data_IF_720284605007
#
_entry.id   IF_720284605007
#
_cell.length_a   1.000
_cell.length_b   1.000
_cell.length_c   1.000
_cell.angle_alpha   90.00
_cell.angle_beta   90.00
_cell.angle_gamma   90.00
#
_symmetry.space_group_name_H-M   'P 1'
#
loop_
_entity.id
_entity.type
_entity.pdbx_description
1 polymer ?
#
# COMPACT_ATOMS: atom_id res chain seq x y z
N UNK A 1 -8.77 -12.64 -12.47
CA UNK A 1 -8.00 -11.37 -12.46
C UNK A 1 -8.32 -10.22 -11.85
N UNK A 2 -7.76 -9.55 -11.35
CA UNK A 2 -7.92 -8.36 -10.44
C UNK A 2 -6.75 -7.11 -10.90
N UNK A 3 -6.73 -6.04 -11.50
CA UNK A 3 -5.73 -5.23 -11.40
C UNK A 3 -5.15 -4.47 -10.25
N UNK A 4 -4.37 -4.12 -9.59
CA UNK A 4 -4.43 -3.48 -8.44
C UNK A 4 -3.51 -2.09 -8.46
N UNK A 5 -3.65 -0.84 -8.28
CA UNK A 5 -2.85 -0.14 -8.16
C UNK A 5 -2.33 0.59 -6.79
N UNK A 6 -1.08 0.51 -6.25
CA UNK A 6 -0.79 0.47 -4.67
C UNK A 6 0.20 1.61 -4.69
N UNK A 7 -0.08 2.41 -3.49
CA UNK A 7 0.28 3.41 -3.12
C UNK A 7 0.47 3.67 -1.97
N UNK A 8 1.00 4.93 -1.14
CA UNK A 8 1.30 5.09 0.55
C UNK A 8 1.77 6.47 0.24
N UNK A 9 1.71 6.77 1.87
CA UNK A 9 2.92 8.05 1.58
C UNK A 9 2.24 9.19 1.01
N UNK A 10 1.48 9.48 0.41
CA UNK A 10 0.98 10.56 -0.17
C UNK A 10 0.97 12.19 0.63
N UNK A 11 0.75 11.76 2.00
CA UNK A 11 1.35 13.53 2.66
C UNK A 11 0.64 14.70 2.21
N UNK A 12 -1.07 14.50 2.04
CA UNK A 12 -1.45 16.13 1.10
C UNK A 12 -0.90 15.74 -0.49
N UNK A 13 -0.16 15.08 -0.84
CA UNK A 13 0.14 15.56 -2.00
C UNK A 13 -0.20 14.53 -2.99
N UNK A 14 -0.96 13.96 -4.22
CA UNK A 14 -1.33 13.32 -5.13
C UNK A 14 -0.55 13.70 -6.28
N UNK A 15 -0.08 13.17 -6.76
CA UNK A 15 0.95 13.73 -8.48
C UNK A 15 -0.03 13.38 -9.47
N UNK A 16 -0.39 13.98 -9.90
CA UNK A 16 -1.14 13.80 -10.88
C UNK A 16 -0.92 12.51 -12.47
N UNK A 17 0.40 12.33 -12.29
CA UNK A 17 0.59 10.81 -13.44
C UNK A 17 -0.39 10.00 -12.61
N UNK A 18 -0.29 10.08 -11.21
CA UNK A 18 -0.54 8.32 -10.88
C UNK A 18 -1.95 8.08 -11.46
N UNK A 19 -3.04 8.99 -11.49
CA UNK A 19 -4.30 8.49 -12.49
C UNK A 19 -4.00 8.09 -13.48
N UNK A 20 -3.33 8.30 -14.84
CA UNK A 20 -2.86 8.18 -15.55
C UNK A 20 -2.34 6.56 -15.78
N UNK A 21 -1.40 6.44 -14.40
CA UNK A 21 -0.87 5.12 -14.07
C UNK A 21 -1.91 4.32 -13.45
N UNK A 22 -2.93 4.56 -13.25
CA UNK A 22 -3.94 3.70 -12.49
C UNK A 22 -5.09 3.59 -13.56
N UNK A 23 -5.14 3.83 -14.48
CA UNK A 23 -6.10 4.05 -15.26
C UNK A 23 -6.19 2.29 -15.66
N UNK A 24 -7.29 2.18 -15.68
CA UNK A 24 -7.85 1.10 -15.89
C UNK A 24 -7.61 0.07 -14.68
N UNK A 25 -7.18 0.18 -13.70
CA UNK A 25 -7.12 -0.37 -12.31
C UNK A 25 -8.57 -0.94 -11.83
N UNK A 26 -8.44 -2.21 -11.51
CA UNK A 26 -10.32 -2.47 -11.01
C UNK A 26 -10.34 -2.26 -9.65
N UNK A 27 -9.11 -2.08 -8.76
CA UNK A 27 -8.95 -1.13 -7.29
C UNK A 27 -7.67 -0.65 -7.29
N UNK A 28 -7.77 0.27 -6.22
CA UNK A 28 -6.83 1.28 -5.82
C UNK A 28 -6.38 0.97 -4.19
N UNK A 29 -5.36 1.28 -3.91
CA UNK A 29 -5.23 0.76 -2.33
C UNK A 29 -4.28 1.46 -1.90
N UNK A 30 -4.60 2.28 -1.08
CA UNK A 30 -3.35 3.12 -0.49
C UNK A 30 -2.80 2.50 1.51
N UNK A 31 -1.58 2.40 1.85
CA UNK A 31 -1.37 1.66 2.99
C UNK A 31 -1.09 3.11 4.18
N UNK A 32 -1.98 3.99 3.78
CA UNK A 32 -1.71 5.09 4.32
C UNK A 32 -0.90 6.18 4.43
N UNK A 33 -1.10 7.24 5.41
CA UNK A 33 -0.62 8.25 5.74
C UNK A 33 -1.32 8.99 3.98
N UNK A 34 -2.34 9.52 3.77
CA UNK A 34 -3.31 10.02 3.05
C UNK A 34 -3.28 11.51 3.11
N UNK A 35 -2.75 12.26 4.57
CA UNK A 35 -3.27 13.35 4.63
C UNK A 35 -3.69 14.33 5.22
N UNK A 36 -5.50 13.92 3.79
CA UNK A 36 -6.24 14.31 4.29
C UNK A 36 -7.39 13.04 2.98
N UNK A 37 -8.79 13.67 3.48
CA UNK A 37 -9.43 12.55 2.51
C UNK A 37 -9.82 12.71 1.50
N UNK A 38 -9.32 14.15 0.85
CA UNK A 38 -9.46 14.69 -0.56
C UNK A 38 -8.45 13.86 -1.53
N UNK A 39 -7.08 13.35 -1.04
CA UNK A 39 -6.82 12.35 -2.00
C UNK A 39 -7.35 11.15 -2.08
N UNK A 40 -8.38 10.52 -1.02
CA UNK A 40 -9.08 9.56 -1.44
C UNK A 40 -9.99 9.65 -2.42
N UNK A 41 -10.74 11.02 -2.24
CA UNK A 41 -11.50 11.25 -3.33
C UNK A 41 -11.28 11.27 -4.80
N UNK A 42 -9.97 12.30 -5.19
CA UNK A 42 -9.49 11.77 -6.45
C UNK A 42 -8.77 10.40 -6.80
N UNK A 43 -8.50 9.53 -6.03
CA UNK A 43 -8.40 8.45 -6.31
C UNK A 43 -9.45 7.65 -6.51
N UNK A 44 -11.07 8.02 -6.19
CA UNK A 44 -12.42 7.22 -6.21
C UNK A 44 -12.46 7.82 -7.10
N UNK A 45 -12.22 8.78 -7.89
CA UNK A 45 -12.61 8.68 -9.47
C UNK A 45 -11.57 8.40 -10.31
N UNK A 46 -11.13 7.08 -10.42
CA UNK A 46 -10.59 6.18 -11.32
C UNK A 46 -10.76 5.38 -10.91
N UNK A 47 -10.56 4.49 -9.75
CA UNK A 47 -11.35 2.88 -8.93
C UNK A 47 -11.81 3.33 -7.49
N UNK A 48 -12.43 2.00 -7.10
CA UNK A 48 -12.74 2.03 -6.20
C UNK A 48 -11.74 1.49 -4.77
N UNK A 49 -11.39 2.85 -3.85
CA UNK A 49 -10.06 2.59 -2.82
C UNK A 49 -10.24 1.76 -1.58
N UNK A 50 -9.61 0.79 -1.25
CA UNK A 50 -9.13 -0.08 -0.07
C UNK A 50 -8.11 0.88 0.13
N UNK A 51 -7.86 1.25 1.61
CA UNK A 51 -7.07 1.96 2.95
C UNK A 51 -7.21 1.55 4.40
N UNK A 52 -5.91 2.14 4.61
CA UNK A 52 -5.89 1.99 5.79
C UNK A 52 -5.49 3.92 6.64
N UNK A 53 -6.00 3.79 7.42
CA UNK A 53 -5.32 5.27 7.89
C UNK A 53 -4.10 5.24 8.64
N UNK A 54 -2.94 5.96 8.27
CA UNK A 54 -1.41 6.16 8.90
C UNK A 54 -1.47 7.36 10.21
N UNK A 55 -0.16 7.72 10.67
CA UNK A 55 -0.03 8.33 11.80
C UNK A 55 -0.12 10.27 11.54
N UNK A 56 -0.25 10.32 10.08
CA UNK A 56 -0.34 11.48 10.22
C UNK A 56 -1.93 12.20 10.12
N UNK A 57 -2.92 11.26 9.02
CA UNK A 57 -4.56 11.15 9.24
C UNK A 57 -4.92 11.66 10.14
N UNK A 58 -5.75 12.75 9.75
CA UNK A 58 -6.80 13.35 11.13
C UNK A 58 -7.84 12.74 10.72
N UNK A 59 -9.05 13.30 11.64
CA UNK A 59 -10.75 12.35 12.02
C UNK A 59 -11.59 12.30 10.71
N UNK A 60 -10.97 13.17 9.31
CA UNK A 60 -11.53 13.09 8.28
C UNK A 60 -10.97 11.50 7.81
N UNK A 61 -10.06 11.41 7.97
CA UNK A 61 -9.78 10.02 6.94
C UNK A 61 -9.50 8.94 7.97
N UNK A 62 -9.50 9.30 9.18
CA UNK A 62 -9.45 8.09 10.43
C UNK A 62 -11.64 7.68 10.56
N UNK A 63 -12.04 8.45 10.20
CA UNK A 63 -13.41 8.02 10.35
C UNK A 63 -14.25 7.06 8.54
N UNK A 64 -13.25 7.12 7.72
CA UNK A 64 -13.75 6.58 6.55
C UNK A 64 -12.99 4.80 6.69
N UNK A 65 -11.45 4.97 7.15
CA UNK A 65 -10.62 4.34 6.81
C UNK A 65 -10.35 3.65 7.88
N UNK A 66 -10.02 2.24 7.93
CA UNK A 66 -9.65 1.89 9.60
C UNK A 66 -8.38 1.66 9.57
N UNK A 67 -7.60 1.16 10.58
CA UNK A 67 -6.23 0.98 11.02
C UNK A 67 -5.54 0.02 10.45
N UNK A 68 -6.57 -1.14 10.52
CA UNK A 68 -6.04 -2.27 9.36
C UNK A 68 -7.29 -3.10 8.87
N UNK A 69 -7.00 -3.21 7.76
CA UNK A 69 -7.60 -4.49 6.50
C UNK A 69 -7.16 -5.59 6.53
N UNK A 70 -8.41 -6.69 6.90
CA UNK A 70 -7.51 -7.69 5.89
C UNK A 70 -8.61 -8.91 5.09
N UNK A 71 -8.47 -9.23 3.48
CA UNK A 71 -9.40 -9.41 2.61
C UNK A 71 -8.64 -10.43 1.75
N UNK A 72 -9.64 -11.32 1.18
CA UNK A 72 -9.68 -12.46 0.55
C UNK A 72 -9.62 -11.52 -1.20
N UNK A 73 -8.71 -11.33 -1.86
CA UNK A 73 -8.75 -11.44 -3.40
C UNK A 73 -8.33 -12.45 -4.46
N UNK A 74 -9.18 -12.80 -5.09
CA UNK A 74 -8.66 -13.79 -6.03
C UNK A 74 -8.04 -15.01 -5.02
N UNK A 75 -8.10 -15.28 -4.04
CA UNK A 75 -7.72 -16.44 -3.16
C UNK A 75 -6.11 -16.72 -2.69
N UNK A 76 -6.17 -15.10 -2.50
CA UNK A 76 -4.91 -14.60 -1.85
C UNK A 76 -5.54 -13.94 -0.59
N UNK A 77 -4.66 -14.13 0.73
CA UNK A 77 -5.26 -13.45 1.60
C UNK A 77 -4.32 -12.29 2.06
N UNK A 78 -4.81 -11.06 1.56
CA UNK A 78 -4.01 -9.52 2.16
C UNK A 78 -4.45 -9.07 3.58
N UNK A 79 -3.18 -8.77 4.30
CA UNK A 79 -3.67 -8.06 5.08
C UNK A 79 -2.56 -6.67 4.69
N UNK A 80 -3.31 -5.35 5.21
CA UNK A 80 -3.14 -4.01 5.27
C UNK A 80 -2.89 -3.21 6.64
N UNK A 81 -1.94 -2.59 6.71
CA UNK A 81 -1.54 -1.52 8.19
C UNK A 81 -0.71 -0.53 7.32
N UNK A 82 -0.91 0.57 7.85
CA UNK A 82 0.34 1.24 7.74
C UNK A 82 1.76 1.77 8.26
N UNK A 83 1.34 0.85 9.61
CA UNK A 83 2.89 1.04 10.80
C UNK A 83 3.42 -0.97 10.82
N UNK A 84 3.82 -0.98 9.85
CA UNK A 84 4.10 -2.24 9.87
C UNK A 84 5.23 -3.04 10.26
N UNK A 85 6.31 -2.61 10.27
CA UNK A 85 7.95 -2.36 10.45
C UNK A 85 8.29 -3.40 9.39
N UNK A 86 9.13 -4.23 9.43
CA UNK A 86 9.95 -4.83 8.21
C UNK A 86 9.96 -6.21 8.56
N UNK A 87 10.55 -7.02 7.27
CA UNK A 87 10.46 -8.20 7.68
C UNK A 87 11.71 -8.74 8.35
N UNK A 88 11.96 -9.71 9.29
CA UNK A 88 12.60 -9.40 10.43
C UNK A 88 12.55 -9.00 11.68
N UNK A 89 11.59 -7.81 11.93
CA UNK A 89 11.50 -6.66 12.88
C UNK A 89 9.99 -5.80 12.56
N UNK A 90 8.67 -7.04 12.50
CA UNK A 90 7.42 -6.49 12.72
C UNK A 90 6.93 -5.97 13.76
N UNK A 91 6.16 -4.69 13.71
CA UNK A 91 5.73 -4.01 14.45
C UNK A 91 4.89 -4.71 15.80
N UNK A 92 4.87 -4.30 16.99
CA UNK A 92 3.76 -5.20 17.76
C UNK A 92 2.24 -5.00 17.88
N UNK A 93 1.77 -4.46 17.32
CA UNK A 93 0.44 -4.02 16.84
C UNK A 93 -0.39 -5.27 15.92
N UNK A 94 0.90 -5.67 14.59
CA UNK A 94 0.87 -6.77 14.00
C UNK A 94 1.33 -7.96 14.11
N UNK A 95 1.83 -8.33 15.72
CA UNK A 95 2.32 -9.73 15.68
C UNK A 95 0.91 -11.07 16.24
N UNK A 96 0.14 -9.93 16.99
CA UNK A 96 -1.16 -11.30 17.04
C UNK A 96 -1.69 -11.77 15.95
N UNK A 97 -1.71 -10.92 14.83
CA UNK A 97 -2.59 -11.15 14.15
C UNK A 97 -2.04 -12.20 12.70
N UNK A 98 -0.49 -11.84 13.13
CA UNK A 98 0.79 -12.86 12.42
C UNK A 98 0.33 -14.21 13.08
N UNK A 99 0.43 -14.15 14.49
CA UNK A 99 0.25 -15.31 15.45
C UNK A 99 -1.07 -16.55 15.33
N UNK A 100 -2.43 -15.52 14.78
CA UNK A 100 -3.57 -16.08 14.25
C UNK A 100 -3.53 -16.71 13.19
N UNK A 101 -3.02 -16.41 11.97
CA UNK A 101 -2.99 -16.46 10.52
C UNK A 101 -1.87 -15.32 9.78
N UNK A 102 -0.91 -15.52 9.12
CA UNK A 102 0.27 -15.00 8.67
C UNK A 102 -0.76 -15.06 7.87
N UNK A 103 -0.42 -13.68 6.62
CA UNK A 103 -1.24 -13.61 5.61
C UNK A 103 -0.41 -13.94 4.32
N UNK A 104 -0.72 -14.21 3.20
CA UNK A 104 -0.12 -14.65 2.15
C UNK A 104 0.90 -13.34 1.52
N UNK A 105 0.46 -12.07 1.27
CA UNK A 105 0.57 -11.05 1.42
C UNK A 105 0.49 -9.61 2.48
N UNK A 106 1.53 -9.28 3.20
CA UNK A 106 1.42 -8.29 4.03
C UNK A 106 2.45 -6.95 3.58
N UNK A 107 0.83 -5.68 3.45
CA UNK A 107 1.39 -4.89 3.00
C UNK A 107 1.13 -3.44 4.22
N UNK A 108 2.07 -2.75 3.63
CA UNK A 108 2.51 -1.75 5.08
C UNK A 108 3.19 -0.56 3.76
N UNK A 109 3.13 1.08 4.83
CA UNK A 109 3.70 2.24 4.26
C UNK A 109 4.85 3.04 5.65
N UNK A 110 4.78 3.82 5.94
CA UNK A 110 5.59 4.45 7.19
C UNK A 110 7.20 4.56 7.00
N UNK A 111 7.88 3.64 6.34
CA UNK A 111 8.95 3.65 5.95
C UNK A 111 9.91 4.57 5.02
N UNK A 112 8.81 4.87 3.93
CA UNK A 112 9.04 5.27 2.55
C UNK A 112 9.78 4.96 1.69
N UNK A 113 10.59 3.72 1.83
CA UNK A 113 11.32 2.53 1.38
C UNK A 113 10.31 1.68 0.65
N UNK A 114 10.78 1.94 -0.71
CA UNK A 114 10.53 0.42 -1.53
C UNK A 114 10.92 -0.67 -1.10
N UNK A 115 10.33 -1.82 -1.04
CA UNK A 115 10.62 -3.12 -0.63
C UNK A 115 9.05 -4.15 -0.76
N UNK A 116 9.83 -5.19 -1.88
CA UNK A 116 9.35 -5.97 -2.50
C UNK A 116 9.62 -7.41 -2.11
N UNK A 117 9.76 -8.14 -1.34
CA UNK A 117 10.37 -9.36 -0.66
C UNK A 117 9.66 -10.42 -0.20
N UNK A 118 9.99 -11.34 -0.05
CA UNK A 118 9.29 -12.88 0.80
C UNK A 118 10.45 -12.76 1.61
N UNK A 119 9.36 -12.99 3.03
CA UNK A 119 9.85 -13.36 4.04
C UNK A 119 9.62 -15.24 4.51
N UNK A 120 10.99 -15.61 4.41
CA UNK A 120 10.76 -17.90 4.52
C UNK A 120 10.27 -17.88 6.00
N UNK A 121 10.54 -16.58 7.18
CA UNK A 121 9.73 -17.19 8.25
C UNK A 121 9.07 -17.22 8.57
N UNK A 122 8.18 -16.00 7.70
CA UNK A 122 6.59 -16.15 8.28
C UNK A 122 5.56 -16.85 6.72
N UNK A 123 6.08 -18.18 6.96
CA UNK A 123 5.45 -18.84 5.64
C UNK A 123 5.34 -18.30 4.41
N UNK A 124 6.63 -17.65 3.82
CA UNK A 124 7.05 -17.66 2.43
C UNK A 124 6.22 -16.46 2.34
N UNK A 125 5.53 -15.56 2.82
CA UNK A 125 4.48 -14.30 3.19
C UNK A 125 5.34 -13.30 1.88
N UNK A 126 5.19 -12.35 1.16
CA UNK A 126 5.00 -11.48 0.63
C UNK A 126 4.78 -10.31 1.43
N UNK A 127 6.02 -9.67 1.56
CA UNK A 127 6.54 -8.11 2.01
C UNK A 127 6.17 -7.41 1.02
N UNK A 128 5.12 -6.04 1.27
CA UNK A 128 5.48 -5.12 0.18
C UNK A 128 4.88 -3.56 0.92
N UNK A 129 6.13 -3.27 0.69
CA UNK A 129 5.89 -1.75 0.93
C UNK A 129 5.81 -0.50 -0.84
N UNK A 130 5.11 -0.18 -1.03
CA UNK A 130 4.68 0.70 -2.15
C UNK A 130 5.95 2.01 -2.17
N UNK A 131 7.00 2.38 -1.12
CA UNK A 131 7.85 3.37 -1.13
C UNK A 131 6.62 4.76 -0.62
N UNK A 132 6.93 5.89 -1.05
CA UNK A 132 6.32 6.68 -0.80
C UNK A 132 5.63 7.94 -2.23
N UNK A 133 4.64 7.71 -1.80
CA UNK A 133 3.81 8.50 -3.21
C UNK A 133 3.81 10.33 -2.94
N UNK A 134 4.28 10.71 -1.78
CA UNK A 134 3.95 11.99 -1.48
C UNK A 134 5.81 12.77 -1.84
N UNK A 135 5.25 14.41 -1.49
CA UNK A 135 6.44 14.85 -1.92
C UNK A 135 7.58 14.78 -0.13
N UNK A 136 6.59 14.59 0.89
CA UNK A 136 7.42 14.41 2.41
C UNK A 136 8.03 12.90 2.46
N UNK A 137 9.06 13.47 3.70
CA UNK A 137 10.04 12.30 4.09
C UNK A 137 11.53 12.09 3.37
N UNK A 138 12.16 11.05 3.50
CA UNK A 138 13.55 10.93 3.41
C UNK A 138 13.50 10.38 2.02
N UNK A 139 12.74 9.60 1.40
CA UNK A 139 12.81 8.99 0.32
C UNK A 139 13.26 9.49 -1.33
N UNK A 140 14.27 9.58 -1.77
CA UNK A 140 15.19 9.87 -3.05
C UNK A 140 13.91 9.73 -3.93
N UNK A 141 13.57 8.76 -4.00
CA UNK A 141 12.23 8.01 -5.84
C UNK A 141 10.94 8.18 -4.47
N UNK A 142 9.66 8.70 -5.51
CA UNK A 142 8.82 8.60 -5.53
C UNK A 142 8.37 7.62 -5.78
N UNK A 143 7.46 6.43 -5.65
CA UNK A 143 7.44 5.53 -6.17
C UNK A 143 5.76 4.89 -5.56
N UNK A 144 5.04 4.05 -6.88
CA UNK A 144 3.91 3.75 -6.93
C UNK A 144 3.72 1.77 -7.58
N UNK A 145 2.98 1.30 -6.69
CA UNK A 145 2.81 -0.02 -7.53
C UNK A 145 2.13 0.03 -8.17
N UNK A 146 1.78 -1.17 -8.96
CA UNK A 146 0.65 -1.54 -10.14
C UNK A 146 1.14 -3.71 -9.80
N UNK A 147 0.18 -4.16 -9.54
CA UNK A 147 0.16 -5.98 -10.09
C UNK A 147 -1.05 -6.43 -10.49
N UNK A 148 -1.60 -7.86 -11.33
CA UNK A 148 -2.42 -8.21 -10.46
C UNK A 148 -2.88 -9.67 -10.10
N UNK A 149 -3.39 -10.02 -9.87
CA UNK A 149 -4.38 -10.96 -8.91
C UNK A 149 -5.20 -12.02 -9.84
N UNK A 150 -4.76 -13.06 -9.77
CA UNK A 150 -5.86 -14.35 -10.14
C UNK A 150 -5.19 -15.20 -9.58
N UNK A 151 -6.42 -15.72 -9.79
CA UNK A 151 -6.39 -17.52 -8.96
C UNK A 151 -4.93 -17.78 -8.13
N UNK A 152 -4.87 -17.08 -7.00
CA UNK A 152 -4.02 -17.60 -6.05
C UNK A 152 -2.74 -17.19 -6.46
N UNK A 153 -2.48 -15.78 -7.39
CA UNK A 153 -0.97 -15.94 -7.99
C UNK A 153 -1.39 -13.81 -8.12
N UNK A 154 0.22 -13.51 -7.61
CA UNK A 154 0.10 -12.38 -7.83
C UNK A 154 1.33 -12.37 -9.27
N UNK A 155 0.79 -11.25 -10.33
CA UNK A 155 2.00 -11.61 -11.67
C UNK A 155 2.18 -10.00 -12.13
N UNK A 156 2.87 -9.33 -13.04
CA UNK A 156 2.85 -8.22 -13.68
C UNK A 156 3.18 -7.12 -12.38
N UNK A 157 3.82 -7.82 -11.62
CA UNK A 157 4.45 -6.59 -10.24
C UNK A 157 5.39 -5.18 -11.24
N UNK A 158 4.82 -4.22 -11.46
CA UNK A 158 5.24 -3.02 -11.96
C UNK A 158 5.65 -2.30 -10.63
N UNK A 159 6.69 -1.34 -10.57
CA UNK A 159 7.34 -0.85 -9.29
C UNK A 159 7.60 0.64 -10.68
N UNK A 160 6.70 1.72 -10.52
CA UNK A 160 6.92 2.42 -11.00
C UNK A 160 7.37 4.08 -10.28
N UNK A 161 8.82 4.66 -10.64
CA UNK A 161 9.14 5.77 -10.66
C UNK A 161 8.35 6.74 -10.65
N UNK A 162 8.05 8.18 -10.00
CA UNK A 162 7.56 9.50 -10.45
C UNK A 162 8.36 10.36 -10.28
N UNK A 163 9.83 10.29 -9.99
CA UNK A 163 10.47 11.66 -9.91
C UNK A 163 11.03 11.50 -11.35
N UNK A 164 11.56 12.63 -11.73
CA UNK A 164 11.85 12.93 -12.81
C UNK A 164 13.51 13.19 -12.97
N UNK A 165 13.84 11.92 -12.74
CA UNK A 165 15.67 12.05 -11.99
C UNK A 165 15.73 12.38 -10.53
N UNK A 166 16.56 11.12 -9.69
CA UNK A 166 16.75 11.40 -8.40
C UNK A 166 17.39 12.94 -8.02
N UNK A 167 17.18 13.25 -6.55
CA UNK A 167 17.60 14.51 -5.78
C UNK A 167 19.32 13.90 -6.24
#
# INVERSE_FOLDING_TARGET
>A
MKKIGLLADTHNYLDPAILGYFEGCDEIWHAGDFGTLAIANQLREVAPVTGVYGNIDGNDVRGVYPLLVRRDVEGLDFMMTHIGGHPGRYALPVLPHFKEKTPDVFICGHSHILKIVRDKQMNNMLYLNPGAAGRHGFQIYRTIVRFHVDQGKMTNMDVINLSDEGR
#
